data_IF_872049438890
#
_entry.id   IF_872049438890
#
_cell.length_a   1.000
_cell.length_b   1.000
_cell.length_c   1.000
_cell.angle_alpha   90.00
_cell.angle_beta   90.00
_cell.angle_gamma   90.00
#
_symmetry.space_group_name_H-M   'P 1'
#
loop_
_entity.id
_entity.type
_entity.pdbx_description
1 polymer ?
#
# COMPACT_ATOMS: atom_id res chain seq x y z
N UNK A 1 20.45 -2.90 -11.34
CA UNK A 1 22.15 -4.00 -11.03
C UNK A 1 22.03 -4.62 -11.50
N UNK A 2 22.94 -5.70 -12.05
CA UNK A 2 22.85 -7.16 -12.11
C UNK A 2 24.67 -7.18 -11.68
N UNK A 3 24.40 -7.99 -10.79
CA UNK A 3 25.86 -8.86 -10.34
C UNK A 3 25.97 -9.80 -10.34
N UNK A 4 27.18 -10.14 -10.59
CA UNK A 4 27.54 -11.83 -10.85
C UNK A 4 28.75 -12.10 -9.72
N UNK A 5 29.08 -13.03 -9.33
CA UNK A 5 30.13 -13.57 -8.52
C UNK A 5 30.77 -14.51 -9.49
N UNK A 6 32.32 -13.84 -9.74
CA UNK A 6 32.72 -14.33 -10.73
C UNK A 6 33.70 -16.09 -9.74
N UNK A 7 34.34 -16.80 -9.96
CA UNK A 7 34.84 -17.75 -9.21
C UNK A 7 36.26 -17.22 -8.87
N UNK A 8 36.83 -16.28 -9.00
CA UNK A 8 37.60 -15.61 -8.39
C UNK A 8 37.50 -14.63 -7.06
N UNK A 9 36.04 -14.69 -6.39
CA UNK A 9 35.63 -13.85 -5.22
C UNK A 9 35.46 -12.46 -5.60
N UNK A 10 35.54 -11.99 -7.11
CA UNK A 10 35.02 -10.87 -7.33
C UNK A 10 33.40 -10.55 -7.73
N UNK A 11 32.81 -9.41 -6.64
CA UNK A 11 31.41 -9.31 -7.34
C UNK A 11 31.67 -8.23 -8.55
N UNK A 12 31.43 -8.19 -9.80
CA UNK A 12 31.22 -7.41 -10.94
C UNK A 12 29.62 -6.89 -11.06
N UNK A 13 29.35 -5.67 -10.52
CA UNK A 13 28.27 -5.14 -10.64
C UNK A 13 28.02 -4.27 -11.86
N UNK A 14 27.45 -4.67 -12.62
CA UNK A 14 26.84 -3.96 -14.30
C UNK A 14 25.56 -3.13 -14.18
N UNK A 15 25.92 -1.77 -14.13
CA UNK A 15 24.41 -0.71 -14.50
C UNK A 15 23.87 -1.28 -16.10
N UNK A 16 22.56 -1.22 -16.14
CA UNK A 16 21.90 -1.45 -17.05
C UNK A 16 21.83 -0.10 -17.46
N UNK A 17 23.08 0.28 -18.59
CA UNK A 17 23.47 1.45 -18.99
C UNK A 17 22.47 1.67 -20.52
N UNK A 18 21.49 1.06 -20.79
CA UNK A 18 20.31 0.82 -21.77
C UNK A 18 19.35 0.83 -21.86
N UNK A 19 18.16 1.52 -22.32
CA UNK A 19 17.01 1.37 -22.28
C UNK A 19 16.48 0.13 -23.40
N UNK A 20 17.45 -0.10 -24.28
CA UNK A 20 17.00 -1.32 -25.15
C UNK A 20 17.22 -2.47 -24.62
N UNK A 21 18.06 -2.94 -23.40
CA UNK A 21 18.57 -4.09 -22.80
C UNK A 21 17.69 -4.58 -21.80
N UNK A 22 16.23 -3.60 -21.29
CA UNK A 22 15.57 -3.73 -19.89
C UNK A 22 14.53 -4.37 -20.79
N UNK A 23 13.43 -5.68 -20.97
CA UNK A 23 12.82 -6.23 -21.59
C UNK A 23 11.55 -5.24 -20.77
N UNK A 24 10.61 -4.88 -21.62
CA UNK A 24 9.50 -4.62 -21.37
C UNK A 24 8.81 -4.51 -20.44
N UNK A 25 8.80 -5.87 -19.35
CA UNK A 25 8.56 -6.29 -18.10
C UNK A 25 8.75 -5.74 -17.08
N UNK A 26 10.23 -5.46 -17.09
CA UNK A 26 10.64 -4.36 -15.95
C UNK A 26 10.79 -3.46 -15.75
N UNK A 27 10.81 -2.77 -17.07
CA UNK A 27 10.20 -1.28 -17.30
C UNK A 27 8.77 -1.09 -16.25
N UNK A 28 8.00 -1.95 -16.81
CA UNK A 28 6.39 -1.67 -15.83
C UNK A 28 6.41 -2.13 -14.62
N UNK A 29 7.17 -3.01 -14.35
CA UNK A 29 7.52 -3.46 -12.78
C UNK A 29 8.23 -1.76 -11.94
N UNK A 30 8.91 -1.29 -12.59
CA UNK A 30 9.35 -0.25 -11.66
C UNK A 30 8.84 1.10 -11.98
N UNK A 31 7.54 1.46 -13.40
CA UNK A 31 6.48 2.64 -13.10
C UNK A 31 5.36 1.84 -11.73
N UNK A 32 4.91 0.87 -11.98
CA UNK A 32 3.94 0.08 -11.14
C UNK A 32 4.35 -0.10 -9.11
N UNK A 33 6.06 -0.45 -8.94
CA UNK A 33 6.45 -0.15 -7.75
C UNK A 33 6.70 1.30 -7.45
N UNK A 34 6.77 2.46 -8.34
CA UNK A 34 7.26 4.11 -7.65
C UNK A 34 6.05 4.29 -7.38
N UNK A 35 4.60 3.87 -8.42
CA UNK A 35 3.43 4.68 -8.43
C UNK A 35 2.72 3.93 -6.73
N UNK A 36 3.17 3.09 -6.75
CA UNK A 36 2.81 2.01 -5.06
C UNK A 36 3.20 2.95 -3.68
N UNK A 37 4.04 3.64 -3.71
CA UNK A 37 5.19 3.62 -3.06
C UNK A 37 4.39 5.10 -2.65
N UNK A 38 3.99 5.77 -4.17
CA UNK A 38 3.65 7.48 -3.87
C UNK A 38 2.18 7.08 -3.37
N UNK A 39 1.41 6.25 -3.74
CA UNK A 39 -0.04 6.25 -3.40
C UNK A 39 -0.05 5.42 -1.91
N UNK A 40 0.48 4.76 -1.80
CA UNK A 40 1.07 4.34 0.08
C UNK A 40 1.15 5.77 0.93
N UNK A 41 2.20 6.62 0.29
CA UNK A 41 2.91 7.89 1.32
C UNK A 41 1.72 8.63 1.17
N UNK A 42 1.41 9.13 0.08
CA UNK A 42 -0.04 10.25 0.36
C UNK A 42 -1.25 9.69 1.04
N UNK A 43 -1.85 8.52 1.29
CA UNK A 43 -2.26 7.72 1.55
C UNK A 43 -2.05 7.29 3.20
N UNK A 44 -0.84 7.10 3.98
CA UNK A 44 -0.68 7.51 5.28
C UNK A 44 -0.46 9.07 5.76
N UNK A 45 -0.07 9.97 4.73
CA UNK A 45 -0.17 11.37 5.18
C UNK A 45 -1.45 11.41 5.49
N UNK A 46 -2.10 11.29 4.39
CA UNK A 46 -3.90 11.61 4.82
C UNK A 46 -4.14 11.02 6.07
N UNK A 47 -3.71 9.77 6.05
CA UNK A 47 -4.62 9.21 7.38
C UNK A 47 -4.04 10.04 8.64
N UNK A 48 -2.74 10.40 8.89
CA UNK A 48 -2.43 11.46 9.91
C UNK A 48 -2.90 12.31 10.12
N UNK A 49 -3.52 12.84 8.77
CA UNK A 49 -4.55 14.32 8.86
C UNK A 49 -5.91 13.73 9.37
N UNK A 50 -6.20 12.75 9.10
CA UNK A 50 -7.70 12.15 9.60
C UNK A 50 -7.68 11.69 11.61
N UNK A 51 -6.23 11.81 11.99
CA UNK A 51 -6.35 11.14 13.08
C UNK A 51 -6.52 12.22 14.52
N UNK A 52 -7.67 11.74 15.45
CA UNK A 52 -8.19 12.22 16.43
C UNK A 52 -6.98 13.55 16.92
N UNK A 53 -5.94 13.28 17.47
CA UNK A 53 -4.61 13.82 17.88
C UNK A 53 -4.29 15.14 16.77
N UNK A 54 -4.76 14.88 15.82
CA UNK A 54 -4.39 16.34 14.64
C UNK A 54 -5.06 17.11 15.20
N UNK A 55 -4.56 18.31 15.51
CA UNK A 55 -5.69 19.81 15.53
C UNK A 55 -6.24 21.05 14.85
N UNK A 56 -5.36 20.04 13.32
CA UNK A 56 -5.27 21.30 11.99
C UNK A 56 -7.05 21.11 11.53
N UNK A 57 -7.78 20.31 11.57
CA UNK A 57 -9.23 19.99 11.48
C UNK A 57 -10.36 19.98 12.44
N UNK A 58 -9.99 20.67 13.74
CA UNK A 58 -10.97 20.77 15.09
C UNK A 58 -12.33 21.10 14.22
N UNK A 59 -12.85 21.99 13.31
CA UNK A 59 -13.58 22.51 13.38
C UNK A 59 -15.09 21.66 12.32
N UNK A 60 -13.87 20.81 11.97
CA UNK A 60 -15.21 19.55 10.75
C UNK A 60 -14.80 18.07 11.42
N UNK A 61 -15.73 17.22 12.08
CA UNK A 61 -15.28 16.04 12.44
C UNK A 61 -15.41 15.20 11.21
N UNK A 62 -16.60 15.56 10.51
CA UNK A 62 -16.97 14.77 9.58
C UNK A 62 -15.64 14.60 8.29
N UNK A 63 -15.42 15.84 8.17
CA UNK A 63 -13.90 15.76 6.91
C UNK A 63 -13.05 15.06 7.37
N UNK A 64 -12.65 14.98 8.92
CA UNK A 64 -11.48 14.22 9.41
C UNK A 64 -12.28 12.87 9.30
N UNK A 65 -12.70 12.30 9.48
CA UNK A 65 -13.64 10.55 9.13
C UNK A 65 -13.33 10.66 7.82
N UNK A 66 -13.42 11.60 6.89
CA UNK A 66 -14.07 11.30 5.48
C UNK A 66 -12.17 11.40 4.78
N UNK A 67 -11.48 11.95 5.61
CA UNK A 67 -9.83 12.21 5.39
C UNK A 67 -9.29 10.56 5.55
N UNK A 68 -9.52 10.15 6.78
CA UNK A 68 -9.10 8.97 7.02
C UNK A 68 -9.61 7.65 6.48
N UNK A 69 -10.93 7.89 6.21
CA UNK A 69 -11.56 6.70 4.89
C UNK A 69 -10.81 6.95 3.85
N UNK A 70 -10.97 8.14 3.24
CA UNK A 70 -10.16 7.99 1.77
C UNK A 70 -8.56 7.81 1.95
N UNK A 71 -7.80 8.04 3.00
CA UNK A 71 -6.36 7.49 3.18
C UNK A 71 -6.19 6.01 3.22
N UNK A 72 -7.15 5.33 4.04
CA UNK A 72 -7.63 3.74 4.06
C UNK A 72 -7.75 3.30 2.66
N UNK A 73 -8.58 3.81 1.92
CA UNK A 73 -8.74 3.44 0.24
C UNK A 73 -7.44 3.50 -0.95
N UNK A 74 -6.88 4.79 -0.70
CA UNK A 74 -5.16 5.01 -0.89
C UNK A 74 -4.70 3.77 -0.38
N UNK A 75 -4.38 3.43 0.75
CA UNK A 75 -3.39 2.91 0.99
C UNK A 75 -4.13 0.85 0.55
N UNK A 76 -5.64 0.54 0.28
CA UNK A 76 -5.77 -0.31 -0.13
C UNK A 76 -5.16 -0.79 -1.65
N UNK A 77 -5.89 0.32 -2.44
CA UNK A 77 -5.32 0.44 -3.40
C UNK A 77 -3.79 0.38 -3.89
N UNK A 78 -3.20 0.96 -3.38
CA UNK A 78 -1.47 0.93 -3.02
C UNK A 78 -1.31 -0.49 -2.78
N UNK A 79 -1.68 -1.47 -1.55
CA UNK A 79 -1.28 -2.81 -1.85
C UNK A 79 -1.77 -3.87 -2.64
N UNK A 80 -2.50 -3.48 -3.67
CA UNK A 80 -3.36 -4.26 -4.25
C UNK A 80 -2.38 -4.18 -5.54
N UNK A 81 -1.77 -2.99 -5.97
CA UNK A 81 -0.61 -2.83 -6.89
C UNK A 81 0.69 -3.21 -6.58
N UNK A 82 0.64 -2.99 -5.28
CA UNK A 82 1.97 -4.00 -4.97
C UNK A 82 2.22 -5.73 -4.82
N UNK A 83 0.63 -6.47 -4.67
CA UNK A 83 0.53 -7.59 -4.63
C UNK A 83 0.52 -8.13 -6.35
N UNK A 84 -0.27 -7.12 -6.88
CA UNK A 84 -0.55 -7.62 -8.41
C UNK A 84 1.05 -7.94 -9.31
N UNK A 85 2.01 -7.03 -9.07
CA UNK A 85 3.38 -7.08 -9.29
C UNK A 85 4.06 -8.35 -8.81
N UNK A 86 3.86 -8.19 -7.71
CA UNK A 86 4.69 -9.13 -7.04
C UNK A 86 4.08 -10.81 -7.14
N UNK A 87 2.66 -10.68 -7.92
CA UNK A 87 2.73 -11.98 -8.08
C UNK A 87 2.92 -12.30 -9.47
N UNK A 88 2.68 -11.53 -10.33
CA UNK A 88 3.50 -11.53 -11.80
C UNK A 88 4.74 -12.00 -11.97
N UNK A 89 5.64 -11.40 -10.83
CA UNK A 89 7.23 -11.39 -11.12
C UNK A 89 6.74 -13.22 -10.24
N UNK A 90 6.24 -13.43 -9.01
CA UNK A 90 6.54 -14.78 -8.59
C UNK A 90 6.39 -16.10 -9.77
N UNK A 91 4.72 -15.91 -10.30
CA UNK A 91 4.79 -16.68 -11.64
C UNK A 91 5.70 -16.63 -12.62
N UNK A 92 5.87 -15.91 -12.83
CA UNK A 92 6.60 -15.68 -14.30
C UNK A 92 8.69 -16.19 -13.88
N UNK A 93 8.57 -16.18 -12.35
CA UNK A 93 9.48 -17.41 -11.48
C UNK A 93 9.89 -18.80 -11.58
N UNK A 94 8.95 -19.09 -11.60
CA UNK A 94 8.04 -20.10 -11.54
C UNK A 94 7.67 -20.95 -12.64
N UNK A 95 7.54 -20.02 -14.16
CA UNK A 95 6.97 -20.27 -14.83
C UNK A 95 8.51 -21.07 -15.27
N UNK A 96 9.47 -19.98 -15.37
CA UNK A 96 10.91 -20.74 -15.72
C UNK A 96 11.43 -21.45 -15.00
N UNK A 97 10.86 -21.96 -13.81
CA UNK A 97 11.59 -22.78 -12.98
C UNK A 97 11.04 -24.44 -14.08
N UNK A 98 10.22 -24.35 -14.72
CA UNK A 98 9.67 -25.41 -15.29
C UNK A 98 9.47 -26.01 -16.42
N UNK A 99 10.12 -24.84 -17.32
CA UNK A 99 10.48 -24.80 -18.80
C UNK A 99 12.06 -25.43 -18.88
N UNK A 100 12.47 -26.79 -18.96
CA UNK A 100 13.24 -27.45 -19.20
C UNK A 100 14.45 -27.11 -19.98
N UNK A 101 14.32 -25.81 -21.08
CA UNK A 101 15.19 -25.66 -21.96
C UNK A 101 16.33 -24.54 -21.62
N UNK A 102 15.90 -24.34 -20.92
CA UNK A 102 16.61 -22.76 -20.14
C UNK A 102 17.82 -23.32 -18.82
N UNK A 103 19.19 -22.83 -19.26
CA UNK A 103 20.10 -23.62 -18.71
C UNK A 103 20.65 -22.87 -17.23
N UNK A 104 19.79 -21.82 -16.83
CA UNK A 104 19.48 -20.63 -15.98
C UNK A 104 18.01 -20.91 -14.86
N UNK A 105 18.89 -21.13 -13.51
CA UNK A 105 17.69 -21.18 -12.77
C UNK A 105 17.72 -20.29 -12.20
N UNK A 106 16.60 -19.73 -11.35
CA UNK A 106 16.12 -18.08 -11.00
C UNK A 106 15.63 -18.61 -9.81
N UNK A 107 16.70 -18.18 -8.65
CA UNK A 107 16.33 -18.55 -7.17
C UNK A 107 15.30 -17.34 -6.66
N UNK A 108 14.24 -17.71 -5.97
CA UNK A 108 13.72 -16.72 -5.40
C UNK A 108 14.37 -15.93 -4.08
N UNK A 109 14.57 -14.79 -4.39
CA UNK A 109 15.60 -14.11 -3.64
C UNK A 109 14.83 -13.29 -2.40
N UNK A 110 14.98 -13.02 -0.90
CA UNK A 110 14.22 -12.44 -0.03
C UNK A 110 13.42 -11.36 -0.33
N UNK A 111 14.12 -10.51 -1.26
CA UNK A 111 13.23 -9.03 -1.72
C UNK A 111 11.91 -9.31 -1.92
N UNK A 112 11.66 -10.89 -2.82
CA UNK A 112 9.95 -10.74 -3.21
C UNK A 112 9.77 -11.41 -2.18
N UNK A 113 10.24 -12.20 -1.41
CA UNK A 113 9.13 -12.51 -0.26
C UNK A 113 8.85 -11.31 0.62
N UNK A 114 9.77 -10.55 1.17
CA UNK A 114 9.62 -9.08 1.76
C UNK A 114 8.54 -8.00 1.48
N UNK A 115 8.46 -7.69 0.17
CA UNK A 115 7.46 -7.36 -0.86
C UNK A 115 6.57 -8.17 -0.67
N UNK A 116 6.25 -9.29 -0.70
CA UNK A 116 4.67 -10.30 -0.55
C UNK A 116 4.33 -9.67 0.85
N UNK A 117 5.02 -10.00 1.98
CA UNK A 117 5.07 -9.67 3.47
C UNK A 117 4.03 -8.20 3.53
N UNK A 118 5.27 -6.74 2.76
CA UNK A 118 4.98 -5.88 2.73
C UNK A 118 3.53 -5.47 2.44
N UNK A 119 3.20 -6.08 1.62
CA UNK A 119 1.93 -5.66 0.24
C UNK A 119 0.68 -5.92 1.44
N UNK A 120 0.88 -7.44 1.96
CA UNK A 120 -0.18 -7.77 3.01
C UNK A 120 -0.68 -6.89 4.07
N UNK A 121 0.76 -6.58 4.18
CA UNK A 121 0.34 -5.58 5.76
C UNK A 121 0.01 -4.47 5.41
N UNK A 122 0.33 -3.85 4.35
CA UNK A 122 -0.38 -2.45 3.92
C UNK A 122 -1.84 -2.68 3.47
N UNK A 123 -2.37 -3.78 2.95
CA UNK A 123 -3.59 -4.59 2.95
C UNK A 123 -4.37 -4.15 4.18
N UNK A 124 -3.84 -5.26 4.97
CA UNK A 124 -4.77 -5.27 6.35
C UNK A 124 -4.37 -4.00 7.12
N UNK A 125 -3.73 -2.65 6.71
CA UNK A 125 -3.32 -1.96 7.62
C UNK A 125 -4.47 -1.01 6.80
N UNK A 126 -4.89 -0.88 5.43
CA UNK A 126 -5.81 -0.24 4.92
C UNK A 126 -7.08 -0.25 5.17
N UNK A 127 -7.49 -1.96 5.00
CA UNK A 127 -8.85 -2.60 5.47
C UNK A 127 -9.20 -2.48 7.12
N UNK A 128 -8.40 -2.08 7.73
CA UNK A 128 -8.24 -1.94 9.12
C UNK A 128 -8.79 -0.37 9.48
N UNK A 129 -8.17 0.85 8.79
CA UNK A 129 -8.07 1.73 8.84
C UNK A 129 -9.45 2.53 8.40
N UNK A 130 -10.29 1.46 6.83
CA UNK A 130 -11.52 1.83 6.18
C UNK A 130 -12.47 1.39 7.49
N UNK A 131 -12.49 0.04 7.83
CA UNK A 131 -13.38 -0.84 8.53
C UNK A 131 -13.14 0.47 10.15
N UNK A 132 -12.54 1.10 10.92
CA UNK A 132 -12.72 1.97 11.63
C UNK A 132 -13.32 3.42 11.57
N UNK A 133 -12.91 3.53 10.43
CA UNK A 133 -13.47 4.75 9.59
C UNK A 133 -15.23 4.90 9.67
N UNK A 134 -15.25 3.91 8.91
CA UNK A 134 -16.96 3.51 8.87
C UNK A 134 -17.86 3.44 10.17
N UNK A 135 -17.16 2.33 10.79
CA UNK A 135 -18.06 2.17 12.10
C UNK A 135 -17.68 4.11 13.27
N UNK A 136 -16.90 4.58 12.54
CA UNK A 136 -16.80 5.63 13.52
C UNK A 136 -18.43 7.09 12.80
N UNK A 137 -18.50 7.01 10.97
CA UNK A 137 -19.28 7.72 10.39
C UNK A 137 -21.07 6.65 10.91
N UNK A 138 -20.78 5.34 11.12
CA UNK A 138 -22.04 5.02 10.87
C UNK A 138 -22.40 5.15 12.56
N UNK A 139 -22.13 5.03 13.84
CA UNK A 139 -22.11 5.81 14.92
C UNK A 139 -22.22 7.25 15.08
N UNK A 140 -22.00 7.84 14.26
CA UNK A 140 -22.43 9.40 14.38
C UNK A 140 -23.45 9.68 13.52
N UNK A 141 -24.32 8.69 12.22
CA UNK A 141 -25.27 8.89 11.99
C UNK A 141 -26.63 7.64 12.80
N UNK A 142 -26.30 6.65 13.34
CA UNK A 142 -27.18 6.79 14.05
C UNK A 142 -27.69 7.54 15.13
N UNK A 143 -26.68 8.01 15.94
CA UNK A 143 -27.07 9.18 16.76
C UNK A 143 -27.88 10.12 16.13
N UNK A 144 -27.20 10.27 15.18
CA UNK A 144 -28.72 11.31 14.62
C UNK A 144 -29.56 11.08 14.02
N UNK A 145 -29.73 9.77 14.05
CA UNK A 145 -31.10 9.03 13.52
C UNK A 145 -32.02 8.82 14.70
N UNK A 146 -31.78 8.81 16.03
CA UNK A 146 -32.21 8.94 16.97
C UNK A 146 -32.96 10.64 17.21
N UNK A 147 -34.61 10.12 17.11
CA UNK A 147 -35.23 11.68 17.07
C UNK A 147 -34.19 12.72 18.19
N UNK A 148 -34.20 13.96 18.14
CA UNK A 148 -33.80 14.74 18.93
C UNK A 148 -34.66 14.83 20.77
N UNK A 149 -34.25 14.28 21.40
CA UNK A 149 -34.30 14.21 23.11
C UNK A 149 -34.70 15.43 23.34
N UNK A 150 -35.44 16.30 22.99
CA UNK A 150 -35.61 17.42 23.60
C UNK A 150 -35.62 17.47 25.43
N UNK A 151 -34.57 17.46 26.05
CA UNK A 151 -34.80 17.62 27.42
C UNK A 151 -34.69 19.27 27.57
N UNK A 152 -36.01 19.38 28.24
CA UNK A 152 -36.59 20.67 29.15
C UNK A 152 -35.62 21.22 29.92
N UNK A 153 -35.04 22.71 30.03
CA UNK A 153 -35.03 23.55 30.99
C UNK A 153 -33.29 22.74 32.25
N UNK A 154 -32.65 23.87 31.76
CA UNK A 154 -32.23 23.63 33.19
C UNK A 154 -31.27 25.26 32.79
N UNK A 155 -31.80 26.35 33.06
CA UNK A 155 -31.33 27.85 33.44
C UNK A 155 -29.99 27.77 34.22
N UNK A 156 -29.03 28.51 34.25
CA UNK A 156 -27.75 28.82 34.31
C UNK A 156 -28.24 30.55 35.09
N UNK A 157 -28.20 30.74 36.70
CA UNK A 157 -28.27 31.48 37.58
C UNK A 157 -26.98 31.32 37.86
#
# INVERSE_FOLDING_TARGET
>A
MKCTISSSSFVQCIGFNTLLHQAFEIRLARVMMITSMVFSSLGAIVAIFGLGCTRCLDKNKQSKDRAAFAGGILSVCSGLFALGITSWFMYGIVDDFFQEDKKARYVIGWSLIGAFAASLLCLFGGVLLCACSLTHLRSNTNLSKRPVSKIPGKDYV
#
